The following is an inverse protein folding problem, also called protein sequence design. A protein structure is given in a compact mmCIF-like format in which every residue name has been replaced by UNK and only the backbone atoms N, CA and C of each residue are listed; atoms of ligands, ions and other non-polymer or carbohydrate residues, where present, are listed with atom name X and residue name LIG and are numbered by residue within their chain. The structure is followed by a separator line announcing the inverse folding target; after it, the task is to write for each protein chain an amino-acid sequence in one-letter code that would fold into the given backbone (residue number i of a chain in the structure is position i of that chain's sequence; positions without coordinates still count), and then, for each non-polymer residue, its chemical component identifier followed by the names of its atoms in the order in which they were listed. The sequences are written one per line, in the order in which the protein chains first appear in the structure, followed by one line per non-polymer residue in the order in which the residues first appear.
data_IF_168106422333
#
_entry.id   IF_168106422333
#
_cell.length_a   1.000
_cell.length_b   1.000
_cell.length_c   1.000
_cell.angle_alpha   90.00
_cell.angle_beta   90.00
_cell.angle_gamma   90.00
#
_symmetry.space_group_name_H-M   'P 1'
#
loop_
_entity.id
_entity.type
_entity.pdbx_description
1 polymer ?
#
# COMPACT_ATOMS: atom_id res chain seq x y z
N UNK A 1 51.71 -33.22 11.20
CA UNK A 1 51.09 -31.70 11.89
C UNK A 1 49.95 -31.30 10.81
N UNK A 2 48.65 -30.87 11.71
CA UNK A 2 47.44 -30.85 10.81
C UNK A 2 47.18 -29.89 9.93
N UNK A 3 46.87 -29.87 8.71
CA UNK A 3 46.67 -29.07 7.92
C UNK A 3 45.02 -28.48 8.47
N UNK A 4 44.99 -27.25 9.01
CA UNK A 4 43.52 -26.53 9.15
C UNK A 4 42.99 -26.07 8.36
N UNK A 5 42.34 -26.50 7.63
CA UNK A 5 41.40 -25.81 6.59
C UNK A 5 40.74 -24.56 7.09
N UNK A 6 40.76 -23.20 6.82
CA UNK A 6 40.27 -22.18 7.53
C UNK A 6 38.36 -22.06 6.49
N UNK A 7 37.55 -22.81 8.02
CA UNK A 7 36.56 -22.38 7.44
C UNK A 7 35.63 -20.75 7.05
N UNK A 8 34.95 -21.48 5.82
CA UNK A 8 34.65 -20.78 5.24
C UNK A 8 33.96 -19.62 5.65
N UNK A 9 34.04 -18.40 5.51
CA UNK A 9 32.91 -17.12 5.84
C UNK A 9 31.31 -17.32 5.01
N UNK A 10 30.60 -18.22 6.30
CA UNK A 10 29.03 -18.36 5.36
C UNK A 10 28.88 -17.09 4.86
N UNK A 11 28.98 -16.37 3.70
CA UNK A 11 28.51 -14.76 3.21
C UNK A 11 26.87 -15.75 3.05
N UNK A 12 26.02 -14.54 4.11
CA UNK A 12 25.00 -14.65 4.58
C UNK A 12 24.25 -14.14 3.46
N UNK A 13 23.57 -14.74 2.27
CA UNK A 13 22.83 -14.49 1.51
C UNK A 13 22.51 -12.73 1.51
N UNK A 14 22.82 -11.90 0.52
CA UNK A 14 22.20 -10.20 0.60
C UNK A 14 20.77 -10.22 0.61
N UNK A 15 20.46 -9.43 1.54
CA UNK A 15 18.88 -9.69 2.36
C UNK A 15 18.24 -8.28 1.01
N UNK A 16 17.32 -8.75 0.77
CA UNK A 16 16.51 -8.43 -0.89
C UNK A 16 16.18 -7.11 -0.29
N UNK A 17 16.13 -6.01 -0.91
CA UNK A 17 15.76 -4.69 -0.54
C UNK A 17 14.27 -4.40 -0.25
N UNK A 18 14.37 -4.05 1.25
CA UNK A 18 12.88 -4.02 2.02
C UNK A 18 12.28 -2.61 1.67
N UNK A 19 11.41 -2.47 1.04
CA UNK A 19 10.57 -1.17 0.96
C UNK A 19 10.06 -0.63 1.63
N UNK A 20 9.82 -1.69 2.92
CA UNK A 20 8.88 -0.87 4.22
C UNK A 20 9.48 0.03 4.94
N UNK A 21 8.54 0.66 5.26
CA UNK A 21 9.51 2.13 6.02
C UNK A 21 8.58 2.14 7.60
N UNK A 22 8.91 2.46 8.70
CA UNK A 22 8.12 2.38 9.98
C UNK A 22 6.66 2.85 9.95
N UNK A 23 5.76 1.94 10.72
CA UNK A 23 4.27 2.31 10.78
C UNK A 23 3.91 3.16 12.11
N UNK A 24 4.80 3.32 12.98
CA UNK A 24 4.84 3.56 14.53
C UNK A 24 4.88 4.81 14.36
N UNK A 25 3.56 5.61 14.08
CA UNK A 25 3.70 7.49 14.74
C UNK A 25 5.29 7.67 15.60
N UNK A 26 5.08 7.09 17.04
CA UNK A 26 5.73 7.30 17.90
C UNK A 26 7.07 7.00 18.01
N UNK A 27 7.24 6.62 16.64
CA UNK A 27 8.96 6.27 16.41
C UNK A 27 9.73 7.49 15.45
N UNK A 28 10.66 8.03 16.35
CA UNK A 28 11.59 9.08 15.09
C UNK A 28 11.55 8.88 14.07
N UNK A 29 11.59 7.42 13.19
CA UNK A 29 11.79 7.02 11.97
C UNK A 29 10.07 6.59 11.40
N UNK A 30 9.44 7.16 11.83
CA UNK A 30 7.82 7.20 10.97
C UNK A 30 7.62 7.65 9.96
N UNK A 31 7.34 6.79 9.03
CA UNK A 31 7.47 6.65 7.61
C UNK A 31 8.65 7.67 6.91
N UNK A 32 9.95 7.12 7.55
CA UNK A 32 11.57 7.75 7.15
C UNK A 32 11.96 6.42 6.27
N UNK A 33 12.55 6.67 5.40
CA UNK A 33 13.10 5.89 4.25
C UNK A 33 14.75 6.07 4.58
N UNK A 34 14.89 7.12 4.89
CA UNK A 34 16.57 7.12 5.22
C UNK A 34 17.13 6.67 6.41
N UNK A 35 17.83 6.26 6.69
CA UNK A 35 17.74 5.33 7.91
C UNK A 35 17.58 4.75 8.56
N UNK A 36 15.96 4.17 7.85
CA UNK A 36 15.10 2.94 8.51
C UNK A 36 16.02 1.76 8.72
N UNK A 37 15.53 1.19 9.62
CA UNK A 37 16.25 0.13 10.40
C UNK A 37 15.10 -1.39 10.64
N UNK A 38 14.48 -1.79 9.45
CA UNK A 38 13.56 -2.49 9.45
C UNK A 38 14.07 -3.89 8.53
N UNK A 39 13.52 -5.07 9.34
CA UNK A 39 13.68 -6.56 9.05
C UNK A 39 12.32 -7.18 8.94
N UNK A 40 12.45 -8.09 7.95
CA UNK A 40 11.29 -9.60 7.82
C UNK A 40 11.13 -10.61 8.90
N UNK A 41 10.51 -10.66 9.86
CA UNK A 41 10.15 -11.67 10.69
C UNK A 41 9.14 -12.50 10.74
N UNK A 42 9.37 -13.39 9.46
CA UNK A 42 7.71 -13.97 9.39
C UNK A 42 7.00 -13.71 8.44
N UNK A 43 5.87 -14.52 8.97
CA UNK A 43 4.22 -14.32 8.41
C UNK A 43 3.40 -13.92 9.54
N UNK A 44 2.24 -13.08 9.27
CA UNK A 44 1.14 -13.41 10.18
C UNK A 44 0.35 -14.58 9.81
N UNK A 45 -0.71 -15.15 10.82
CA UNK A 45 -1.61 -16.11 10.29
C UNK A 45 -2.23 -16.34 9.01
N UNK A 46 -2.41 -14.38 8.76
CA UNK A 46 -3.20 -14.05 7.55
C UNK A 46 -2.54 -13.88 6.57
N UNK A 47 -1.36 -14.31 6.44
CA UNK A 47 -0.16 -14.51 4.93
C UNK A 47 0.26 -13.33 4.64
N UNK A 48 0.05 -12.52 5.60
CA UNK A 48 0.76 -11.06 5.33
C UNK A 48 2.17 -11.25 5.91
N UNK A 49 3.14 -10.30 5.14
CA UNK A 49 4.74 -10.54 6.00
C UNK A 49 4.84 -9.51 6.94
N UNK A 50 4.88 -9.89 7.84
CA UNK A 50 5.80 -9.60 9.56
C UNK A 50 7.05 -8.68 9.57
N UNK A 51 7.00 -7.58 9.93
CA UNK A 51 8.35 -6.76 9.31
C UNK A 51 8.18 -6.19 11.14
N UNK A 52 9.30 -5.78 11.44
CA UNK A 52 10.19 -5.48 12.79
C UNK A 52 10.82 -4.02 12.48
N UNK A 53 10.47 -3.62 13.59
CA UNK A 53 11.47 -1.84 13.48
C UNK A 53 12.15 -2.02 14.58
N UNK A 54 13.52 -2.15 14.16
CA UNK A 54 14.64 -1.74 15.35
C UNK A 54 14.99 -0.74 15.88
N UNK A 55 14.34 0.29 15.35
CA UNK A 55 14.73 1.50 16.46
C UNK A 55 13.27 1.79 17.39
N UNK A 56 11.81 1.28 17.29
CA UNK A 56 10.91 1.87 18.09
C UNK A 56 10.62 0.16 18.94
N UNK A 57 11.27 -0.49 18.03
CA UNK A 57 10.72 -2.03 18.53
C UNK A 57 9.72 -3.15 18.66
N UNK A 58 8.52 -2.38 17.38
CA UNK A 58 7.49 -2.68 17.28
C UNK A 58 7.23 -3.52 16.15
N UNK A 59 6.10 -4.19 16.33
CA UNK A 59 6.07 -4.89 14.63
C UNK A 59 4.81 -4.63 14.12
N UNK A 60 4.74 -4.44 12.62
CA UNK A 60 3.42 -4.27 12.18
C UNK A 60 3.10 -4.84 10.77
N UNK A 61 2.00 -5.05 10.47
CA UNK A 61 1.92 -5.70 8.89
C UNK A 61 2.03 -4.92 8.25
N UNK A 62 2.40 -5.74 6.84
CA UNK A 62 2.79 -5.10 5.32
C UNK A 62 1.58 -4.30 4.93
N UNK A 63 0.58 -5.12 5.25
CA UNK A 63 -0.93 -3.96 4.97
C UNK A 63 -1.51 -2.82 5.80
N UNK A 64 -0.30 -2.19 6.89
CA UNK A 64 -0.70 -1.21 7.84
C UNK A 64 -0.56 0.12 7.14
N UNK A 65 -1.39 0.82 7.61
CA UNK A 65 -1.15 2.11 6.64
C UNK A 65 -1.76 2.33 5.14
N UNK A 66 -2.61 0.82 4.89
CA UNK A 66 -3.12 0.98 3.76
C UNK A 66 -4.99 0.54 3.53
N UNK A 67 -5.35 0.95 2.22
CA UNK A 67 -7.05 0.24 2.39
C UNK A 67 -6.95 -1.20 2.72
N UNK A 68 -5.93 -2.10 2.63
CA UNK A 68 -6.05 -3.17 2.82
C UNK A 68 -6.18 -3.89 4.52
N UNK A 69 -5.67 -2.59 5.06
CA UNK A 69 -4.91 -3.41 6.18
C UNK A 69 -6.81 -3.80 7.22
N UNK A 70 -6.57 -4.94 8.16
CA UNK A 70 -7.42 -5.24 9.10
C UNK A 70 -9.22 -5.86 8.18
N UNK A 71 -8.66 -5.81 6.83
CA UNK A 71 -9.45 -6.99 6.22
C UNK A 71 -10.11 -8.07 5.81
N UNK A 72 -11.17 -9.03 6.01
CA UNK A 72 -11.18 -9.67 5.69
C UNK A 72 -11.51 -10.51 4.60
N UNK A 73 -11.77 -9.33 3.56
CA UNK A 73 -11.65 -9.39 2.26
C UNK A 73 -9.92 -10.12 1.57
N UNK A 74 -9.87 -11.20 0.84
CA UNK A 74 -8.31 -10.85 0.11
C UNK A 74 -8.45 -9.86 -0.86
N UNK A 75 -7.17 -9.90 -1.32
CA UNK A 75 -6.83 -8.70 -2.19
C UNK A 75 -7.15 -9.04 -3.42
N UNK A 76 -7.77 -10.12 -3.87
CA UNK A 76 -8.36 -10.29 -5.41
C UNK A 76 -10.09 -10.25 -5.48
N UNK A 77 -10.34 -10.20 -4.23
CA UNK A 77 -11.87 -9.33 -3.98
C UNK A 77 -12.00 -7.95 -4.13
N UNK A 78 -10.75 -7.75 -2.99
CA UNK A 78 -11.24 -5.92 -3.31
C UNK A 78 -10.84 -5.57 -4.63
N UNK A 79 -9.84 -6.29 -5.34
CA UNK A 79 -9.96 -5.43 -6.65
C UNK A 79 -10.91 -5.82 -7.47
N UNK A 80 -12.08 -6.88 -7.57
CA UNK A 80 -13.13 -7.63 -7.93
C UNK A 80 -14.20 -5.89 -7.33
N UNK A 81 -14.40 -6.12 -6.03
CA UNK A 81 -15.01 -4.86 -5.92
C UNK A 81 -14.83 -3.25 -6.32
N UNK A 82 -13.88 -3.02 -6.17
CA UNK A 82 -13.12 -1.95 -6.98
C UNK A 82 -13.20 -1.74 -8.22
N UNK A 83 -13.51 -3.07 -9.48
CA UNK A 83 -13.74 -2.39 -10.55
C UNK A 83 -14.86 -2.20 -10.95
N UNK A 84 -15.76 -3.12 -10.08
CA UNK A 84 -17.23 -2.97 -10.31
C UNK A 84 -17.57 -1.54 -9.97
N UNK A 85 -16.84 -0.94 -8.92
CA UNK A 85 -17.27 0.68 -8.33
C UNK A 85 -16.54 1.59 -9.67
N UNK A 86 -15.59 1.07 -10.36
CA UNK A 86 -15.00 2.36 -11.35
C UNK A 86 -16.33 1.85 -12.65
N UNK A 87 -16.95 0.66 -12.71
CA UNK A 87 -17.76 0.60 -13.86
C UNK A 87 -19.16 1.30 -13.46
N UNK A 88 -18.77 2.00 -12.54
CA UNK A 88 -20.49 2.75 -11.68
C UNK A 88 -21.34 2.01 -11.25
N UNK A 89 -21.12 1.20 -10.60
CA UNK A 89 -22.17 0.05 -10.87
C UNK A 89 -22.63 0.73 -8.77
N UNK A 90 -23.72 0.64 -9.04
CA UNK A 90 -24.44 0.74 -7.47
C UNK A 90 -24.07 0.15 -6.44
N UNK A 91 -24.00 0.26 -4.65
CA UNK A 91 -23.42 -0.91 -4.01
C UNK A 91 -24.19 -2.32 -4.03
N UNK A 92 -25.54 -2.20 -4.35
CA UNK A 92 -26.49 -2.85 -4.43
C UNK A 92 -26.60 -4.30 -5.60
N UNK A 93 -25.80 -3.72 -6.11
CA UNK A 93 -25.21 -3.89 -7.72
C UNK A 93 -23.94 -5.27 -7.45
N UNK A 94 -23.25 -4.65 -7.15
CA UNK A 94 -21.94 -4.56 -6.67
C UNK A 94 -22.14 -6.08 -5.99
N UNK A 95 -22.81 -6.22 -4.31
CA UNK A 95 -23.58 -6.95 -3.47
C UNK A 95 -23.76 -8.16 -4.84
N UNK A 96 -24.90 -8.12 -5.30
CA UNK A 96 -25.47 -9.54 -6.42
C UNK A 96 -24.37 -10.09 -7.51
N UNK A 97 -23.19 -9.03 -7.63
CA UNK A 97 -22.66 -10.00 -8.32
C UNK A 97 -21.36 -10.38 -7.78
N UNK A 98 -21.11 -9.82 -6.30
CA UNK A 98 -19.41 -10.51 -6.11
C UNK A 98 -20.06 -11.08 -4.76
N UNK A 99 -21.36 -11.22 -4.66
CA UNK A 99 -21.80 -12.07 -3.27
C UNK A 99 -21.52 -11.33 -1.91
N UNK A 100 -20.83 -10.58 -1.48
CA UNK A 100 -20.68 -9.73 -0.77
C UNK A 100 -21.59 -8.77 -0.74
N UNK A 101 -21.79 -8.96 1.25
CA UNK A 101 -22.84 -8.04 1.78
C UNK A 101 -22.51 -6.50 2.19
N UNK A 102 -23.43 -5.68 1.18
CA UNK A 102 -23.03 -4.54 0.84
C UNK A 102 -22.87 -3.61 2.38
N UNK A 103 -22.81 -4.25 3.73
CA UNK A 103 -21.97 -3.28 4.29
C UNK A 103 -20.25 -3.58 4.37
N UNK A 104 -19.82 -4.80 4.04
CA UNK A 104 -18.99 -5.17 3.72
C UNK A 104 -18.17 -4.37 2.85
N UNK A 105 -18.68 -4.17 1.64
CA UNK A 105 -18.78 -3.31 -0.08
C UNK A 105 -18.28 -1.37 0.78
N UNK A 106 -19.30 -1.24 1.73
CA UNK A 106 -19.33 0.04 2.47
C UNK A 106 -18.42 0.83 3.17
N UNK A 107 -17.90 -0.58 4.01
CA UNK A 107 -16.21 -0.20 4.80
C UNK A 107 -15.73 -0.66 3.99
N UNK A 108 -15.42 -0.80 2.61
CA UNK A 108 -14.14 -0.85 1.86
C UNK A 108 -14.10 0.40 1.16
N UNK A 109 -15.22 0.83 0.44
CA UNK A 109 -15.47 2.36 0.01
C UNK A 109 -15.27 3.55 1.34
N UNK A 110 -15.33 3.34 2.63
CA UNK A 110 -15.52 4.19 3.66
C UNK A 110 -13.81 4.26 3.99
N UNK A 111 -13.22 2.97 3.69
CA UNK A 111 -11.28 3.20 4.17
C UNK A 111 -11.10 3.97 3.17
N UNK A 112 -11.74 3.58 1.59
CA UNK A 112 -10.93 4.29 0.19
C UNK A 112 -11.24 5.50 0.65
N UNK A 113 -12.55 5.66 0.87
CA UNK A 113 -12.57 7.33 0.98
C UNK A 113 -11.49 8.62 1.85
N UNK A 114 -11.67 7.66 3.35
CA UNK A 114 -10.72 7.84 4.35
C UNK A 114 -9.31 8.71 3.62
N UNK A 115 -8.47 7.47 2.81
CA UNK A 115 -7.27 7.63 2.13
C UNK A 115 -7.27 8.60 1.25
N UNK A 116 -8.23 8.64 0.66
CA UNK A 116 -8.35 10.01 -0.43
C UNK A 116 -7.90 11.13 -0.09
N UNK A 117 -9.10 11.48 1.10
CA UNK A 117 -8.93 12.40 2.24
C UNK A 117 -7.76 12.60 2.89
N UNK A 118 -6.78 11.80 3.50
CA UNK A 118 -5.55 11.40 3.68
C UNK A 118 -4.26 12.26 2.95
N UNK A 119 -4.70 11.88 1.45
CA UNK A 119 -3.76 12.45 0.60
C UNK A 119 -4.29 13.99 0.36
N UNK A 120 -5.38 14.30 0.31
CA UNK A 120 -5.82 15.68 0.17
C UNK A 120 -5.49 16.73 1.40
N UNK A 121 -5.49 16.09 2.69
CA UNK A 121 -5.04 16.90 3.90
C UNK A 121 -3.63 17.10 3.84
N UNK A 122 -2.81 16.30 3.12
CA UNK A 122 -1.01 16.42 3.07
C UNK A 122 -1.03 17.58 1.78
N UNK A 123 -1.64 17.62 0.74
CA UNK A 123 -1.71 18.25 -0.06
C UNK A 123 -2.03 20.11 0.01
N UNK A 124 -3.21 19.93 1.23
CA UNK A 124 -3.73 21.63 1.40
C UNK A 124 -2.54 22.17 2.63
N UNK A 125 -2.34 20.85 3.73
CA UNK A 125 -1.85 21.22 4.74
C UNK A 125 -0.35 21.31 4.46
N UNK A 126 0.65 20.42 4.34
CA UNK A 126 1.90 20.38 4.59
C UNK A 126 2.17 21.07 2.78
N UNK A 127 1.88 20.65 1.79
CA UNK A 127 1.92 21.70 0.14
C UNK A 127 1.39 22.59 0.81
N UNK A 128 0.32 22.96 1.01
CA UNK A 128 0.02 24.49 1.39
C UNK A 128 -0.89 25.38 -0.05
N UNK A 129 -1.22 24.00 -0.91
CA UNK A 129 -2.49 24.12 -1.82
C UNK A 129 -3.38 24.62 -1.64
N UNK A 130 -4.22 25.68 -2.12
CA UNK A 130 -5.55 26.63 -2.13
C UNK A 130 -6.37 24.97 -2.49
N UNK A 131 -7.58 24.99 -2.33
CA UNK A 131 -8.90 24.01 -2.26
C UNK A 131 -9.03 23.73 -3.73
N UNK A 132 -8.89 24.67 -4.36
CA UNK A 132 -9.29 24.73 -6.21
C UNK A 132 -8.15 24.17 -6.72
N UNK A 133 -6.79 24.78 -6.42
CA UNK A 133 -5.62 23.72 -7.06
C UNK A 133 -5.72 22.41 -7.19
N UNK A 134 -5.75 21.78 -5.66
CA UNK A 134 -5.78 20.52 -5.43
C UNK A 134 -7.10 19.74 -6.61
N UNK A 135 -8.66 20.71 -6.68
CA UNK A 135 -9.64 19.94 -7.37
C UNK A 135 -8.82 20.12 -8.92
N UNK A 136 -8.06 20.90 -9.27
CA UNK A 136 -7.73 21.31 -10.58
C UNK A 136 -6.11 20.20 -11.04
N UNK A 137 -5.70 20.08 -10.08
CA UNK A 137 -4.78 18.76 -9.89
C UNK A 137 -5.34 17.55 -10.06
N UNK A 138 -6.43 16.98 -9.03
CA UNK A 138 -6.99 15.76 -9.39
C UNK A 138 -7.43 15.84 -10.28
N UNK A 139 -7.99 17.33 -11.47
CA UNK A 139 -8.74 17.48 -13.01
C UNK A 139 -7.62 17.00 -13.85
N UNK A 140 -6.44 17.46 -13.73
CA UNK A 140 -4.97 17.32 -14.38
C UNK A 140 -4.89 16.40 -14.34
N UNK A 141 -4.41 15.76 -13.25
CA UNK A 141 -3.81 14.67 -13.37
C UNK A 141 -4.87 13.08 -14.20
N UNK A 142 -6.10 13.66 -14.00
CA UNK A 142 -6.95 12.52 -15.02
C UNK A 142 -7.10 12.56 -16.12
N UNK A 143 -6.26 13.74 -16.49
CA UNK A 143 -6.00 14.04 -18.06
C UNK A 143 -4.77 13.81 -18.79
N UNK A 144 -3.87 14.05 -17.76
CA UNK A 144 -2.39 13.84 -18.27
C UNK A 144 -1.66 12.51 -18.34
N UNK A 145 -2.41 11.19 -18.08
CA UNK A 145 -1.92 10.04 -17.75
C UNK A 145 -0.59 9.24 -18.44
N UNK A 146 -0.72 10.05 -19.79
CA UNK A 146 0.29 9.46 -20.97
C UNK A 146 1.74 10.17 -20.96
N UNK A 147 1.85 11.11 -20.13
CA UNK A 147 2.69 12.16 -19.97
C UNK A 147 4.42 11.80 -19.13
N UNK A 148 3.58 10.54 -18.16
CA UNK A 148 3.90 10.39 -16.98
C UNK A 148 5.39 9.77 -17.14
N UNK A 149 6.32 9.66 -16.12
CA UNK A 149 7.52 8.55 -16.41
C UNK A 149 6.98 7.04 -16.66
N UNK A 150 7.81 5.90 -16.83
CA UNK A 150 7.20 4.85 -17.23
C UNK A 150 6.55 3.87 -15.52
N UNK A 151 7.31 4.05 -14.42
CA UNK A 151 6.94 3.79 -13.31
C UNK A 151 5.63 4.38 -13.20
N UNK A 152 5.40 5.89 -13.10
CA UNK A 152 4.38 6.69 -12.80
C UNK A 152 3.06 5.96 -13.61
N UNK A 153 3.44 5.83 -15.10
CA UNK A 153 2.57 5.19 -15.66
C UNK A 153 2.02 3.96 -15.17
N UNK A 154 3.05 3.11 -14.65
CA UNK A 154 2.68 1.23 -14.65
C UNK A 154 1.92 1.66 -13.05
N UNK A 155 2.16 2.52 -11.91
CA UNK A 155 1.41 2.90 -11.04
C UNK A 155 0.38 3.01 -11.44
N UNK A 156 0.45 4.30 -12.31
CA UNK A 156 -1.14 4.64 -12.46
C UNK A 156 -2.16 3.52 -13.30
N UNK A 157 -1.46 2.59 -14.26
CA UNK A 157 -2.07 1.46 -14.52
C UNK A 157 -2.61 0.48 -13.63
N UNK A 158 -2.13 0.36 -13.00
CA UNK A 158 -2.39 -0.57 -11.39
C UNK A 158 -3.48 0.15 -10.78
N UNK A 159 -3.35 1.70 -10.86
CA UNK A 159 -4.34 2.28 -9.63
C UNK A 159 -5.93 2.86 -10.83
N UNK A 160 -5.62 2.08 -12.11
CA UNK A 160 -6.93 3.16 -12.77
C UNK A 160 -7.23 1.47 -13.72
N UNK A 161 -8.55 1.65 -14.10
CA UNK A 161 -9.10 1.09 -14.96
C UNK A 161 -8.51 -0.04 -15.82
N UNK A 162 -8.99 -1.33 -16.02
CA UNK A 162 -8.46 -2.14 -17.19
C UNK A 162 -7.02 -2.47 -17.35
N UNK A 163 -6.42 -2.71 -16.03
CA UNK A 163 -5.22 -3.48 -16.12
C UNK A 163 -5.41 -5.32 -15.66
N UNK A 164 -5.06 -6.09 -16.31
CA UNK A 164 -5.07 -7.74 -16.62
C UNK A 164 -3.75 -7.92 -16.48
N UNK A 165 -3.14 -8.54 -15.59
CA UNK A 165 -1.70 -8.87 -15.60
C UNK A 165 -1.89 -10.13 -16.77
N UNK A 166 -0.82 -10.24 -17.78
CA UNK A 166 -0.37 -11.62 -17.97
C UNK A 166 -0.19 -12.26 -17.14
#
# INVERSE_FOLDING_TARGET
MKHIIPLGIIMARPRGEIKAVCQNEKCRFYLREAGKDIVKRGRYSTGHQRYFCNHCKTFFMETKGTPLYHKHLTKSEIIEICKHLVEKNGIRSIERITGHHRDTIGRLLEDLALHAEMVNSILLQEVKLGQFEVDEMWTFIKKNKRKLSREAQTQMKKAMPGFTPA
#
